data_IF_983164542288
#
_entry.id   IF_983164542288
#
_cell.length_a   1.000
_cell.length_b   1.000
_cell.length_c   1.000
_cell.angle_alpha   90.00
_cell.angle_beta   90.00
_cell.angle_gamma   90.00
#
_symmetry.space_group_name_H-M   'P 1'
#
loop_
_entity.id
_entity.type
_entity.pdbx_description
1 polymer ?
#
# COMPACT_ATOMS: atom_id res chain seq x y z
N UNK A 1 -8.32 -9.60 59.57
CA UNK A 1 -6.93 -9.62 60.24
C UNK A 1 -6.44 -10.28 58.26
N UNK A 2 -6.24 -8.56 57.89
CA UNK A 2 -5.50 -9.70 56.77
C UNK A 2 -3.90 -9.30 56.64
N UNK A 3 -3.23 -10.23 56.17
CA UNK A 3 -1.70 -10.70 56.63
C UNK A 3 -1.00 -9.62 55.14
N UNK A 4 -0.01 -8.91 55.77
CA UNK A 4 0.57 -7.97 54.67
C UNK A 4 1.20 -8.88 53.99
N UNK A 5 1.11 -9.15 52.94
CA UNK A 5 1.97 -9.48 51.91
C UNK A 5 3.21 -8.40 51.46
N UNK A 6 4.14 -8.70 51.99
CA UNK A 6 5.41 -7.88 51.60
C UNK A 6 5.98 -8.34 50.60
N UNK A 7 5.77 -7.80 49.42
CA UNK A 7 6.68 -7.41 48.30
C UNK A 7 7.65 -7.31 48.31
N UNK A 8 8.75 -7.96 48.26
CA UNK A 8 10.15 -7.26 48.50
C UNK A 8 10.79 -7.81 46.74
N UNK A 9 11.44 -6.34 46.60
CA UNK A 9 12.04 -6.22 44.82
C UNK A 9 13.00 -6.14 45.10
N UNK A 10 14.10 -7.38 45.46
CA UNK A 10 15.01 -7.87 45.58
C UNK A 10 15.09 -8.11 43.85
N UNK A 11 15.45 -6.88 42.87
CA UNK A 11 15.67 -7.49 41.61
C UNK A 11 16.96 -6.12 41.15
N UNK A 12 18.33 -6.90 41.66
CA UNK A 12 19.44 -6.03 41.98
C UNK A 12 19.81 -6.40 40.12
N UNK A 13 19.33 -5.41 39.29
CA UNK A 13 19.67 -4.88 37.82
C UNK A 13 19.58 -3.38 37.74
N UNK A 14 20.08 -2.40 39.15
CA UNK A 14 19.86 -0.99 38.57
C UNK A 14 20.72 -0.88 37.10
N UNK A 15 20.46 -0.55 36.18
CA UNK A 15 20.92 0.29 34.96
C UNK A 15 21.55 1.23 35.78
N UNK A 16 22.81 1.69 35.49
CA UNK A 16 23.34 2.44 35.93
C UNK A 16 23.58 3.14 34.34
N UNK A 17 22.75 4.24 33.85
CA UNK A 17 23.12 4.68 32.57
C UNK A 17 23.53 5.99 32.80
N UNK A 18 24.83 6.03 32.89
CA UNK A 18 25.70 7.38 32.52
C UNK A 18 25.32 8.44 31.44
N UNK A 19 25.67 9.80 31.64
CA UNK A 19 25.66 11.04 31.28
C UNK A 19 25.94 10.10 29.50
N UNK A 20 26.80 9.41 29.25
CA UNK A 20 27.30 8.93 28.14
C UNK A 20 26.55 8.12 27.39
N UNK A 21 25.65 7.63 28.28
CA UNK A 21 24.57 6.32 27.58
C UNK A 21 23.59 7.00 26.99
N UNK A 22 23.18 7.92 27.61
CA UNK A 22 21.76 9.19 27.05
C UNK A 22 22.42 10.07 25.73
N UNK A 23 23.77 10.20 25.64
CA UNK A 23 24.15 10.77 23.98
C UNK A 23 24.39 9.34 23.48
N UNK A 24 24.96 8.34 23.65
CA UNK A 24 24.67 7.20 22.91
C UNK A 24 23.57 6.99 22.60
N UNK A 25 22.28 6.70 23.57
CA UNK A 25 21.13 6.38 22.83
C UNK A 25 20.30 7.05 22.11
N UNK A 26 21.00 8.78 22.06
CA UNK A 26 20.21 9.57 21.08
C UNK A 26 20.59 9.33 19.68
N UNK A 27 21.97 9.40 19.88
CA UNK A 27 22.95 8.64 18.42
C UNK A 27 22.23 7.68 17.94
N UNK A 28 21.79 6.51 18.72
CA UNK A 28 21.11 5.21 18.24
C UNK A 28 19.77 5.42 17.55
N UNK A 29 19.05 6.19 17.90
CA UNK A 29 17.61 6.45 18.08
C UNK A 29 18.05 7.50 16.69
N UNK A 30 18.80 8.47 16.39
CA UNK A 30 19.02 9.37 15.35
C UNK A 30 19.36 8.37 14.06
N UNK A 31 19.93 7.74 14.16
CA UNK A 31 20.55 6.68 13.08
C UNK A 31 19.93 5.43 12.91
N UNK A 32 18.73 5.40 13.91
CA UNK A 32 17.95 4.38 13.42
C UNK A 32 16.43 5.19 12.89
N UNK A 33 16.24 6.77 12.66
CA UNK A 33 15.52 7.29 12.53
C UNK A 33 15.91 7.76 10.96
N UNK A 34 17.36 8.09 10.50
CA UNK A 34 18.27 8.24 9.34
C UNK A 34 17.86 6.97 8.45
N UNK A 35 18.13 5.44 9.08
CA UNK A 35 17.59 4.59 7.91
C UNK A 35 16.58 4.41 7.60
N UNK A 36 15.37 4.81 8.79
CA UNK A 36 13.88 4.63 7.94
C UNK A 36 13.80 5.51 7.21
N UNK A 37 14.15 7.05 7.29
CA UNK A 37 14.07 7.90 6.51
C UNK A 37 14.85 7.46 4.78
N UNK A 38 15.66 7.07 5.13
CA UNK A 38 16.71 6.86 3.64
C UNK A 38 15.76 5.87 2.91
N UNK A 39 15.08 4.30 3.86
CA UNK A 39 14.48 3.49 3.01
C UNK A 39 13.23 3.79 2.24
N UNK A 40 12.29 4.39 3.23
CA UNK A 40 11.35 5.38 2.85
C UNK A 40 11.15 6.09 1.10
N UNK A 41 12.57 7.03 1.31
CA UNK A 41 13.05 7.52 -0.10
C UNK A 41 12.77 6.86 -1.15
N UNK A 42 13.78 5.57 -0.51
CA UNK A 42 14.21 4.68 -1.74
C UNK A 42 13.18 4.26 -2.34
N UNK A 43 12.38 3.93 -1.47
CA UNK A 43 10.78 3.10 -1.90
C UNK A 43 9.77 3.94 -2.76
N UNK A 44 9.58 5.50 -1.93
CA UNK A 44 9.23 5.73 -3.38
C UNK A 44 9.26 6.49 -4.09
N UNK A 45 10.50 6.33 -4.80
CA UNK A 45 11.22 6.68 -5.87
C UNK A 45 10.80 5.77 -6.86
N UNK A 46 11.14 4.64 -6.47
CA UNK A 46 10.80 3.00 -7.17
C UNK A 46 8.90 3.43 -7.61
N UNK A 47 7.93 3.36 -6.35
CA UNK A 47 6.72 3.37 -6.83
C UNK A 47 6.11 5.05 -7.70
N UNK A 48 7.11 5.97 -7.71
CA UNK A 48 7.11 6.80 -9.03
C UNK A 48 7.49 6.79 -10.06
N UNK A 49 8.34 5.79 -10.56
CA UNK A 49 8.64 5.70 -11.62
C UNK A 49 7.62 4.44 -12.75
N UNK A 50 6.75 3.52 -11.53
CA UNK A 50 5.95 3.10 -12.19
C UNK A 50 4.71 3.63 -12.33
N UNK A 51 4.61 4.52 -11.83
CA UNK A 51 2.66 5.38 -11.89
C UNK A 51 2.94 6.20 -13.34
N UNK A 52 3.96 6.81 -13.71
CA UNK A 52 4.27 7.21 -15.16
C UNK A 52 4.23 6.06 -16.02
N UNK A 53 4.09 4.88 -16.37
CA UNK A 53 3.92 4.42 -17.28
C UNK A 53 2.29 3.72 -17.37
N UNK A 54 1.67 3.75 -16.66
CA UNK A 54 0.21 3.64 -16.48
C UNK A 54 -0.58 4.97 -17.22
N UNK A 55 0.08 6.08 -17.56
CA UNK A 55 -0.83 7.52 -18.18
C UNK A 55 0.40 7.94 -19.20
N UNK A 56 1.18 7.49 -19.69
CA UNK A 56 1.68 7.97 -21.11
C UNK A 56 2.33 6.86 -21.84
N UNK A 57 1.35 6.38 -22.36
CA UNK A 57 0.95 5.31 -23.41
C UNK A 57 -0.16 6.44 -24.61
N UNK A 58 0.08 7.07 -25.08
CA UNK A 58 -0.48 7.65 -26.24
C UNK A 58 -0.43 6.31 -26.92
N UNK A 59 -0.98 5.22 -27.44
CA UNK A 59 -0.87 4.15 -28.72
C UNK A 59 -2.20 4.87 -29.13
N UNK A 60 -1.75 5.31 -30.36
CA UNK A 60 -2.66 5.54 -31.25
C UNK A 60 -2.26 4.15 -32.02
N UNK A 61 -3.20 3.20 -32.20
CA UNK A 61 -2.97 2.21 -33.35
C UNK A 61 -2.69 1.37 -33.09
N UNK A 62 -3.88 0.24 -32.41
CA UNK A 62 -4.93 -0.17 -33.12
C UNK A 62 -6.53 0.33 -32.52
N UNK A 63 -7.11 0.66 -33.61
CA UNK A 63 -8.68 0.62 -33.46
C UNK A 63 -9.26 -0.73 -32.56
N UNK A 64 -8.62 -1.38 -31.41
CA UNK A 64 -9.59 -2.21 -30.62
C UNK A 64 -10.31 -1.64 -30.37
N UNK A 65 -11.09 -1.01 -30.90
CA UNK A 65 -12.42 -1.08 -29.85
C UNK A 65 -13.25 -1.95 -28.89
N UNK A 66 -12.87 -2.03 -27.90
CA UNK A 66 -13.70 -3.28 -26.95
C UNK A 66 -15.32 -2.77 -27.53
N UNK A 67 -15.99 -4.44 -27.48
CA UNK A 67 -17.36 -4.13 -27.50
C UNK A 67 -17.96 -4.65 -26.29
N UNK A 68 -19.19 -4.34 -26.14
CA UNK A 68 -20.05 -5.24 -24.90
C UNK A 68 -20.94 -6.53 -25.66
N UNK A 69 -20.19 -7.23 -24.83
CA UNK A 69 -20.51 -8.60 -25.59
C UNK A 69 -22.32 -8.72 -25.62
N UNK A 70 -23.14 -8.00 -25.06
CA UNK A 70 -24.50 -7.82 -24.66
C UNK A 70 -25.07 -7.15 -25.93
N UNK A 71 -24.43 -5.83 -26.42
CA UNK A 71 -24.86 -5.07 -27.44
C UNK A 71 -24.28 -4.86 -28.66
N UNK A 72 -22.84 -5.15 -28.27
CA UNK A 72 -21.98 -4.81 -29.42
C UNK A 72 -21.56 -3.24 -29.40
N UNK A 73 -21.90 -2.12 -28.54
CA UNK A 73 -21.84 -1.13 -28.44
C UNK A 73 -20.14 -0.57 -28.33
N UNK A 74 -19.52 -0.27 -28.48
CA UNK A 74 -18.22 0.50 -28.12
C UNK A 74 -18.14 1.16 -26.53
N UNK A 75 -16.85 0.26 -26.25
CA UNK A 75 -17.07 0.86 -24.72
C UNK A 75 -15.73 1.02 -24.72
N UNK A 76 -15.31 1.75 -23.27
CA UNK A 76 -14.36 2.63 -23.35
C UNK A 76 -12.97 2.03 -22.39
N UNK A 77 -11.84 1.87 -22.59
CA UNK A 77 -10.95 1.11 -21.92
C UNK A 77 -11.08 1.16 -20.49
N UNK A 78 -11.27 1.97 -19.62
CA UNK A 78 -11.72 2.79 -18.23
C UNK A 78 -13.15 1.24 -17.95
N UNK A 79 -13.77 1.32 -18.54
CA UNK A 79 -15.37 0.16 -18.62
C UNK A 79 -14.85 -0.66 -18.68
N UNK A 80 -13.89 -1.38 -19.70
CA UNK A 80 -13.33 -2.92 -19.52
C UNK A 80 -12.83 -3.06 -18.56
N UNK A 81 -11.74 -2.86 -17.92
CA UNK A 81 -11.10 -2.46 -16.99
C UNK A 81 -12.11 -2.53 -15.73
N UNK A 82 -12.55 -1.91 -15.72
CA UNK A 82 -13.59 -2.57 -14.43
C UNK A 82 -14.26 -3.78 -14.44
N UNK A 83 -14.85 -4.40 -15.57
CA UNK A 83 -15.66 -5.37 -15.87
C UNK A 83 -14.37 -6.83 -15.58
N UNK A 84 -13.53 -6.28 -16.12
CA UNK A 84 -12.54 -7.48 -15.99
C UNK A 84 -11.91 -7.15 -14.28
N UNK A 85 -11.73 -6.60 -13.59
CA UNK A 85 -11.39 -6.12 -11.95
C UNK A 85 -12.69 -7.26 -11.00
N UNK A 86 -13.37 -6.89 -11.76
CA UNK A 86 -14.86 -7.88 -11.40
C UNK A 86 -15.41 -8.91 -12.11
N UNK A 87 -14.12 -10.03 -12.12
CA UNK A 87 -14.90 -11.63 -12.92
C UNK A 87 -16.16 -12.32 -12.47
N UNK A 88 -15.94 -11.78 -10.89
CA UNK A 88 -17.17 -12.68 -10.37
C UNK A 88 -18.26 -11.82 -10.38
N UNK A 89 -18.59 -11.03 -10.87
CA UNK A 89 -20.24 -9.85 -11.58
C UNK A 89 -20.12 -10.62 -12.69
N UNK A 90 -19.19 -10.28 -14.05
CA UNK A 90 -19.42 -9.98 -15.24
C UNK A 90 -18.56 -10.97 -15.72
N UNK A 91 -18.00 -12.12 -15.58
CA UNK A 91 -17.66 -13.61 -16.09
C UNK A 91 -15.84 -13.37 -16.65
N UNK A 92 -15.81 -12.20 -16.62
CA UNK A 92 -14.45 -11.75 -17.43
C UNK A 92 -14.91 -10.94 -18.78
N UNK A 93 -16.31 -10.92 -19.19
CA UNK A 93 -16.74 -10.32 -20.01
C UNK A 93 -17.01 -8.78 -19.91
N UNK A 94 -17.83 -8.15 -21.31
CA UNK A 94 -17.28 -6.49 -20.87
C UNK A 94 -18.78 -6.18 -21.35
N UNK A 95 -19.13 -5.41 -20.25
CA UNK A 95 -20.64 -4.61 -20.74
C UNK A 95 -20.97 -3.02 -20.43
N UNK A 96 -21.47 -2.81 -21.51
CA UNK A 96 -21.71 -1.12 -21.35
C UNK A 96 -22.18 -0.63 -19.40
N UNK A 97 -22.27 0.69 -19.84
CA UNK A 97 -22.70 1.26 -18.55
C UNK A 97 -24.21 0.72 -18.35
N UNK A 98 -24.84 0.62 -19.58
CA UNK A 98 -26.65 0.55 -19.61
C UNK A 98 -26.82 -1.34 -18.89
N UNK A 99 -25.86 -2.28 -19.40
CA UNK A 99 -25.77 -3.46 -19.02
C UNK A 99 -25.02 -3.89 -17.83
N UNK A 100 -24.08 -3.00 -17.23
CA UNK A 100 -23.61 -2.88 -16.18
C UNK A 100 -24.55 -2.89 -14.50
N UNK A 101 -25.54 -2.16 -14.55
CA UNK A 101 -26.84 -2.18 -14.03
C UNK A 101 -27.80 -2.38 -14.27
N UNK A 102 -27.94 -3.76 -15.73
CA UNK A 102 -29.46 -4.25 -15.29
C UNK A 102 -28.64 -5.31 -15.10
N UNK A 103 -27.52 -6.22 -15.04
CA UNK A 103 -26.65 -7.50 -14.59
C UNK A 103 -25.99 -7.08 -13.19
#
# INVERSE_FOLDING_TARGET
MIEHFVFQTTGENGLKVDESDLNIAFVIVAVLLLIRISYVIVKHKIVSANKKQHTKIKVQETTESFVCAECGKKVSEKVRDYCLERPNKFAGQVYCYDHQKTN
#
